data_IF_993417946204
#
_entry.id   IF_993417946204
#
_cell.length_a   1.000
_cell.length_b   1.000
_cell.length_c   1.000
_cell.angle_alpha   90.00
_cell.angle_beta   90.00
_cell.angle_gamma   90.00
#
_symmetry.space_group_name_H-M   'P 1'
#
loop_
_entity.id
_entity.type
_entity.pdbx_description
1 polymer ?
#
# COMPACT_ATOMS: atom_id res chain seq x y z
N UNK A 1 0.96 -14.23 2.66
CA UNK A 1 1.13 -12.88 2.43
C UNK A 1 0.25 -11.68 2.32
N UNK A 2 0.13 -10.60 2.51
CA UNK A 2 -0.15 -9.46 2.39
C UNK A 2 -1.90 -10.01 3.05
N UNK A 3 -3.13 -9.05 3.00
CA UNK A 3 -4.46 -9.09 3.36
C UNK A 3 -5.26 -9.12 2.60
N UNK A 4 -6.47 -9.24 2.79
CA UNK A 4 -7.57 -8.89 1.86
C UNK A 4 -8.60 -8.99 3.25
N UNK A 5 -9.36 -7.38 2.57
CA UNK A 5 -10.16 -6.94 3.41
C UNK A 5 -11.93 -6.10 2.74
N UNK A 6 -12.75 -5.55 3.65
CA UNK A 6 -13.40 -4.66 3.40
C UNK A 6 -13.45 -3.21 3.97
N UNK A 7 -13.79 -2.10 3.48
CA UNK A 7 -14.15 -0.67 4.22
C UNK A 7 -15.21 -0.92 5.05
N UNK A 8 -15.41 -0.27 5.77
CA UNK A 8 -16.78 0.19 6.65
C UNK A 8 -17.08 0.50 6.30
N UNK A 9 -16.84 1.17 4.96
CA UNK A 9 -17.72 2.48 4.52
C UNK A 9 -17.24 2.53 2.97
N UNK A 10 -17.58 2.14 1.55
CA UNK A 10 -17.29 2.66 0.13
C UNK A 10 -16.78 4.26 0.72
N UNK A 11 -15.47 4.43 -0.76
CA UNK A 11 -14.72 5.42 -0.75
C UNK A 11 -14.65 5.65 -2.04
N UNK A 12 -14.37 6.65 -2.93
CA UNK A 12 -13.43 6.51 -4.41
C UNK A 12 -12.11 6.45 -4.07
N UNK A 13 -11.45 5.84 -5.16
CA UNK A 13 -9.81 5.62 -5.87
C UNK A 13 -9.50 6.68 -5.03
N UNK A 14 -9.58 7.81 -5.76
CA UNK A 14 -9.07 9.32 -4.92
C UNK A 14 -8.89 9.27 -3.42
N UNK A 15 -10.31 9.52 -2.93
CA UNK A 15 -10.08 9.72 -1.54
C UNK A 15 -9.61 8.33 -0.64
N UNK A 16 -8.92 7.38 -1.23
CA UNK A 16 -8.68 5.92 -0.70
C UNK A 16 -6.98 6.49 -0.54
N UNK A 17 -6.65 7.33 -1.89
CA UNK A 17 -5.06 7.19 -1.87
C UNK A 17 -4.57 8.15 -0.85
N UNK A 18 -6.03 9.31 -0.79
CA UNK A 18 -5.53 10.73 0.31
C UNK A 18 -5.50 9.88 1.34
N UNK A 19 -6.17 9.13 1.33
CA UNK A 19 -6.45 8.88 3.35
C UNK A 19 -4.99 7.96 3.23
N UNK A 20 -4.44 7.13 2.32
CA UNK A 20 -3.32 6.78 2.35
C UNK A 20 -2.19 7.50 2.86
N UNK A 21 -2.09 8.66 1.67
CA UNK A 21 -1.14 9.97 1.99
C UNK A 21 -1.12 10.83 3.75
N UNK A 22 -2.09 10.59 4.04
CA UNK A 22 -2.13 11.06 5.64
C UNK A 22 -1.80 10.44 6.73
N UNK A 23 -1.86 8.95 6.39
CA UNK A 23 -1.76 8.14 7.40
C UNK A 23 0.21 7.37 7.02
N UNK A 24 0.45 7.25 6.20
CA UNK A 24 2.17 6.92 5.38
C UNK A 24 2.89 8.32 5.58
N UNK A 25 4.05 7.59 6.38
CA UNK A 25 5.11 8.90 6.23
C UNK A 25 5.67 9.41 5.20
N UNK A 26 5.76 11.10 5.21
CA UNK A 26 5.78 11.89 3.62
C UNK A 26 6.98 11.23 2.75
N UNK A 27 7.24 11.09 1.90
CA UNK A 27 8.27 10.47 0.94
C UNK A 27 8.23 11.18 -0.31
N UNK A 28 8.82 11.31 -0.95
CA UNK A 28 8.96 12.08 -2.55
C UNK A 28 8.18 11.33 -3.46
N UNK A 29 7.87 9.36 -3.44
CA UNK A 29 7.15 9.01 -4.35
C UNK A 29 5.78 9.57 -3.78
N UNK A 30 5.17 9.56 -2.77
CA UNK A 30 3.76 9.86 -2.46
C UNK A 30 2.86 8.45 -2.95
N UNK A 31 1.91 8.91 -3.22
CA UNK A 31 0.98 7.88 -3.65
C UNK A 31 0.41 7.88 -4.96
N UNK A 32 1.07 6.54 -6.00
CA UNK A 32 0.79 6.57 -7.03
C UNK A 32 -0.55 5.83 -7.22
N UNK A 33 -1.02 5.91 -8.58
CA UNK A 33 -2.57 5.24 -8.93
C UNK A 33 -2.87 5.29 -10.33
N UNK A 34 -3.10 3.97 -10.48
CA UNK A 34 -3.41 3.16 -11.59
C UNK A 34 -5.00 2.54 -11.74
N UNK A 35 -5.98 3.92 -12.06
CA UNK A 35 -7.31 3.19 -12.20
C UNK A 35 -8.20 5.30 -12.38
N UNK A 36 -9.35 4.63 -12.72
CA UNK A 36 -10.01 5.97 -12.25
C UNK A 36 -10.89 6.29 -10.79
N UNK A 37 -10.46 7.80 -10.85
CA UNK A 37 -10.02 8.68 -9.76
C UNK A 37 -11.27 8.35 -8.76
N UNK A 38 -12.60 8.34 -9.62
CA UNK A 38 -14.15 8.10 -9.04
C UNK A 38 -14.33 6.65 -8.38
N UNK A 39 -13.50 5.59 -9.26
CA UNK A 39 -14.04 4.31 -8.79
C UNK A 39 -14.38 4.14 -7.83
N UNK A 40 -15.54 3.52 -7.44
CA UNK A 40 -16.13 3.00 -5.90
C UNK A 40 -14.97 1.74 -5.44
N UNK A 41 -14.50 1.89 -4.66
CA UNK A 41 -13.63 0.59 -3.85
C UNK A 41 -14.59 0.43 -2.53
N UNK A 42 -14.90 -0.85 -2.13
CA UNK A 42 -15.42 -1.55 -1.10
C UNK A 42 -14.79 -2.68 -0.41
N UNK A 43 -13.66 -3.29 -1.32
CA UNK A 43 -12.65 -4.50 -1.19
C UNK A 43 -11.16 -3.92 -1.86
N UNK A 44 -10.14 -4.09 -0.48
CA UNK A 44 -8.74 -3.70 -0.55
C UNK A 44 -8.05 -4.92 -0.50
N UNK A 45 -7.34 -5.43 -0.88
CA UNK A 45 -5.76 -6.11 -0.93
C UNK A 45 -4.74 -5.35 -1.06
N UNK A 46 -3.91 -5.67 -0.06
CA UNK A 46 -2.51 -5.14 0.43
C UNK A 46 -1.87 -5.95 0.50
N UNK A 47 -0.26 -6.00 0.23
CA UNK A 47 0.61 -6.20 0.79
C UNK A 47 2.03 -5.26 1.25
N UNK A 48 2.66 -4.93 2.39
CA UNK A 48 3.22 -4.17 2.39
C UNK A 48 5.17 -4.28 1.85
N UNK A 49 5.92 -3.48 1.50
CA UNK A 49 6.42 -3.63 0.64
C UNK A 49 6.38 -4.06 -0.63
N UNK A 50 7.31 -4.84 -1.59
CA UNK A 50 7.14 -5.20 -2.85
C UNK A 50 6.56 -6.32 -3.09
N UNK A 51 5.08 -5.95 -3.98
CA UNK A 51 3.97 -6.95 -4.36
C UNK A 51 3.55 -7.14 -5.08
N UNK A 52 4.54 -6.64 -6.59
CA UNK A 52 4.29 -7.50 -7.75
C UNK A 52 3.78 -8.85 -8.10
N UNK A 53 4.60 -9.77 -7.47
CA UNK A 53 4.50 -10.93 -7.78
C UNK A 53 3.45 -11.79 -7.33
N UNK A 54 2.44 -11.08 -6.49
CA UNK A 54 0.96 -11.22 -6.31
C UNK A 54 -0.12 -10.36 -6.91
N UNK A 55 0.43 -9.74 -8.28
CA UNK A 55 -0.59 -9.34 -9.02
C UNK A 55 -1.65 -10.58 -9.64
N UNK A 56 -0.98 -11.54 -9.75
CA UNK A 56 -1.81 -13.06 -10.35
C UNK A 56 -2.78 -13.53 -9.30
N UNK A 57 -2.36 -13.29 -7.94
CA UNK A 57 -3.32 -13.85 -7.46
C UNK A 57 -4.61 -13.40 -7.24
N UNK A 58 -5.64 -14.95 -7.56
CA UNK A 58 -7.16 -14.65 -7.65
C UNK A 58 -7.04 -13.97 -5.79
N UNK A 59 -6.93 -13.92 -4.86
CA UNK A 59 -7.93 -12.83 -4.23
C UNK A 59 -7.21 -11.21 -3.94
N UNK A 60 -6.23 -11.21 -5.38
CA UNK A 60 -6.13 -9.53 -5.33
C UNK A 60 -6.58 -9.51 -6.40
N UNK A 61 -7.18 -10.51 -8.04
CA UNK A 61 -7.44 -10.30 -8.79
C UNK A 61 -8.99 -10.04 -8.64
N UNK A 62 -9.77 -10.54 -7.15
CA UNK A 62 -10.81 -9.79 -7.14
C UNK A 62 -11.08 -8.93 -6.11
N UNK A 63 -10.34 -8.19 -5.75
CA UNK A 63 -10.75 -7.19 -4.87
C UNK A 63 -10.78 -5.68 -5.84
N UNK A 64 -11.30 -4.75 -5.55
CA UNK A 64 -11.27 -3.22 -6.35
C UNK A 64 -10.46 -2.96 -6.39
N UNK A 65 -9.14 -2.67 -5.17
CA UNK A 65 -8.41 -2.30 -5.16
C UNK A 65 -6.84 -2.76 -4.85
N UNK A 66 -5.92 -3.08 -5.53
CA UNK A 66 -4.36 -3.28 -4.54
C UNK A 66 -3.48 -2.44 -4.41
N UNK A 67 -3.09 -2.71 -2.47
CA UNK A 67 -2.12 -1.53 -2.25
C UNK A 67 -0.91 -2.30 -2.20
N UNK A 68 0.04 -1.79 -2.64
CA UNK A 68 1.37 -2.58 -2.32
C UNK A 68 2.57 -1.31 -2.79
N UNK A 69 3.85 -1.73 -3.08
CA UNK A 69 5.05 -0.95 -3.30
C UNK A 69 5.89 -1.26 -4.84
N UNK A 70 6.87 -0.79 -4.97
CA UNK A 70 7.77 -0.74 -5.79
C UNK A 70 6.91 -1.29 -7.31
N UNK A 71 6.02 -1.22 -7.53
CA UNK A 71 5.30 -2.06 -8.88
C UNK A 71 6.09 -1.48 -10.15
N UNK A 72 6.84 -2.46 -10.70
CA UNK A 72 7.64 -2.06 -11.92
C UNK A 72 6.67 -2.28 -13.04
N UNK A 73 7.13 -1.04 -13.99
CA UNK A 73 6.30 -0.38 -15.24
C UNK A 73 5.35 -1.55 -15.79
N UNK A 74 5.92 -3.12 -16.32
CA UNK A 74 5.34 -3.98 -17.38
C UNK A 74 4.55 -4.38 -16.64
N UNK A 75 4.76 -4.96 -15.62
CA UNK A 75 3.57 -5.35 -14.59
C UNK A 75 2.43 -4.60 -13.70
N UNK A 76 3.25 -3.31 -13.47
CA UNK A 76 2.03 -2.32 -13.56
C UNK A 76 0.98 -2.45 -14.84
N UNK A 77 1.26 -1.93 -15.95
CA UNK A 77 0.74 -2.10 -17.12
C UNK A 77 0.04 -3.31 -17.39
N UNK A 78 0.14 -4.20 -17.24
CA UNK A 78 -0.40 -5.25 -17.26
C UNK A 78 -1.02 -6.08 -16.36
N UNK A 79 -1.21 -5.41 -15.11
CA UNK A 79 -2.61 -5.69 -14.49
C UNK A 79 -3.50 -4.48 -14.71
N UNK A 80 -3.17 -3.25 -14.92
CA UNK A 80 -3.73 -2.22 -15.36
C UNK A 80 -5.02 -2.52 -16.70
N UNK A 81 -4.40 -3.13 -17.61
CA UNK A 81 -4.57 -3.36 -19.21
C UNK A 81 -5.95 -4.50 -18.93
N UNK A 82 -5.43 -5.64 -17.61
CA UNK A 82 -6.47 -6.86 -17.64
C UNK A 82 -7.96 -6.02 -16.98
N UNK A 83 -7.17 -5.10 -15.72
CA UNK A 83 -8.17 -4.48 -14.89
C UNK A 83 -9.22 -4.06 -16.24
N UNK A 84 -9.04 -2.74 -17.14
CA UNK A 84 -9.50 -2.62 -17.83
C UNK A 84 -10.79 -3.52 -19.28
N UNK A 85 -10.03 -4.37 -19.49
CA UNK A 85 -10.32 -5.42 -20.39
C UNK A 85 -11.38 -6.87 -19.76
N UNK A 86 -10.65 -6.90 -18.32
CA UNK A 86 -11.65 -8.19 -17.88
C UNK A 86 -11.97 -7.76 -16.32
N UNK A 87 -12.11 -6.80 -16.38
CA UNK A 87 -12.33 -6.74 -14.48
C UNK A 87 -10.63 -6.66 -13.76
N UNK A 88 -10.76 -6.34 -12.22
CA UNK A 88 -9.68 -6.89 -11.82
C UNK A 88 -9.00 -5.02 -10.83
N UNK A 89 -8.26 -5.15 -10.29
CA UNK A 89 -8.07 -4.24 -8.84
C UNK A 89 -7.64 -2.88 -9.84
N UNK A 90 -7.31 -1.92 -8.87
CA UNK A 90 -6.95 -0.48 -9.45
C UNK A 90 -5.54 -0.73 -8.42
N UNK A 91 -4.74 0.34 -8.80
CA UNK A 91 -3.70 -0.51 -8.13
C UNK A 91 -3.11 1.05 -7.19
N UNK A 92 -2.76 0.90 -6.02
CA UNK A 92 -1.54 2.08 -5.28
C UNK A 92 -0.32 1.81 -5.21
N UNK A 93 0.36 2.35 -5.39
CA UNK A 93 1.83 2.16 -5.60
C UNK A 93 2.12 3.45 -4.53
N UNK A 94 2.68 2.86 -3.19
CA UNK A 94 3.07 3.59 -1.82
C UNK A 94 4.76 2.98 -1.90
N UNK A 95 5.52 3.94 -1.08
CA UNK A 95 7.30 3.87 -0.69
C UNK A 95 6.82 2.54 0.16
N UNK A 96 7.96 2.09 -0.33
CA UNK A 96 8.29 0.45 0.70
C UNK A 96 8.41 0.73 1.53
N UNK A 97 9.58 1.44 2.38
CA UNK A 97 9.80 1.93 3.49
C UNK A 97 8.54 2.54 4.00
N UNK A 98 8.07 3.46 3.60
CA UNK A 98 6.50 4.05 4.32
C UNK A 98 5.76 2.81 4.52
N UNK A 99 5.53 1.86 4.04
CA UNK A 99 4.36 0.65 3.99
C UNK A 99 4.78 -0.01 5.51
N UNK A 100 5.82 -0.42 5.09
CA UNK A 100 6.42 -1.12 6.33
C UNK A 100 6.99 -0.02 7.55
N UNK A 101 7.19 1.20 7.75
CA UNK A 101 7.24 1.62 8.85
C UNK A 101 6.60 1.34 9.94
N UNK A 102 4.87 1.49 8.78
CA UNK A 102 3.29 1.58 10.04
C UNK A 102 3.89 0.37 10.85
N UNK A 103 4.11 -0.61 10.64
CA UNK A 103 4.70 -1.65 11.73
C UNK A 103 5.05 -1.58 12.56
N UNK A 104 5.94 -0.41 12.77
CA UNK A 104 6.90 -0.36 13.46
C UNK A 104 6.34 0.07 15.31
N UNK A 105 5.46 1.16 15.33
CA UNK A 105 4.73 1.33 16.42
C UNK A 105 3.58 0.35 17.10
N UNK A 106 2.82 -0.88 16.39
CA UNK A 106 2.80 -1.88 16.68
C UNK A 106 3.83 -3.07 17.04
N UNK A 107 4.92 -3.23 16.76
CA UNK A 107 6.01 -4.17 16.80
C UNK A 107 6.65 -3.61 18.25
N UNK A 108 6.80 -2.57 18.51
CA UNK A 108 7.14 -2.46 19.36
C UNK A 108 6.37 -2.32 21.17
N UNK A 109 5.14 -2.24 20.81
CA UNK A 109 3.89 -1.98 21.85
C UNK A 109 4.20 -3.35 22.32
N UNK A 110 3.92 -4.74 20.87
CA UNK A 110 4.40 -6.07 21.46
C UNK A 110 5.70 -6.71 21.91
N UNK A 111 6.53 -5.89 21.66
CA UNK A 111 7.86 -5.72 22.25
C UNK A 111 8.18 -5.15 23.96
N UNK A 112 7.17 -4.47 23.96
CA UNK A 112 7.37 -3.85 25.30
C UNK A 112 6.40 -4.72 26.21
N UNK A 113 5.74 -5.19 25.80
CA UNK A 113 4.45 -5.99 26.61
C UNK A 113 5.37 -7.47 26.56
N UNK A 114 5.84 -7.81 25.83
CA UNK A 114 6.67 -9.43 26.75
C UNK A 114 7.81 -8.67 26.69
N UNK A 115 8.79 -8.01 26.78
CA UNK A 115 9.98 -7.61 27.24
C UNK A 115 10.05 -6.53 28.08
N UNK A 116 9.47 -6.60 29.13
CA UNK A 116 9.35 -5.49 30.09
C UNK A 116 10.60 -4.68 30.95
N UNK A 117 11.49 -5.68 30.99
CA UNK A 117 12.85 -5.02 31.23
C UNK A 117 13.82 -4.53 30.18
N UNK A 118 13.60 -4.45 29.16
CA UNK A 118 14.21 -4.29 27.65
C UNK A 118 13.54 -2.57 27.29
N UNK A 119 14.76 -1.83 27.12
CA UNK A 119 14.15 -0.50 26.29
C UNK A 119 14.25 -1.30 24.88
N UNK A 120 12.91 -0.24 24.45
CA UNK A 120 12.28 -0.40 23.11
C UNK A 120 11.91 0.67 22.53
N UNK A 121 13.07 1.12 21.61
CA UNK A 121 12.94 2.65 20.74
C UNK A 121 12.41 2.47 19.11
N UNK A 122 11.53 3.14 18.85
CA UNK A 122 11.21 3.21 17.18
C UNK A 122 12.35 4.28 16.74
N UNK A 123 13.07 3.59 15.49
CA UNK A 123 13.69 4.92 15.23
C UNK A 123 12.64 5.96 14.01
N UNK A 124 13.28 7.23 14.02
CA UNK A 124 13.01 8.55 13.11
C UNK A 124 12.98 8.49 11.99
N UNK A 125 14.32 7.78 12.42
CA UNK A 125 15.68 8.18 11.18
C UNK A 125 14.85 7.59 9.68
N UNK A 126 14.37 8.45 8.77
CA UNK A 126 14.50 8.10 7.30
C UNK A 126 15.09 7.88 6.31
N UNK A 127 15.05 6.31 5.91
CA UNK A 127 15.78 5.62 4.84
C UNK A 127 14.97 5.09 3.54
N UNK A 128 14.38 5.95 3.57
CA UNK A 128 13.66 6.10 2.22
C UNK A 128 14.67 6.35 1.22
N UNK A 129 15.32 5.70 0.17
CA UNK A 129 15.80 6.24 -1.08
C UNK A 129 15.80 7.50 -1.71
N UNK A 130 14.83 8.01 -1.58
CA UNK A 130 14.58 8.77 -2.55
C UNK A 130 14.00 10.45 -1.60
N UNK A 131 15.06 11.50 -2.58
CA UNK A 131 14.57 12.52 -1.46
C UNK A 131 13.65 13.50 -2.01
N UNK A 132 14.01 13.46 -3.50
CA UNK A 132 12.67 14.69 -3.99
C UNK A 132 11.87 13.55 -5.44
N UNK A 133 11.12 14.35 -5.59
CA UNK A 133 10.40 13.89 -7.17
C UNK A 133 9.81 15.47 -7.72
N UNK A 134 10.11 15.44 -9.15
CA UNK A 134 9.59 16.63 -10.07
C UNK A 134 8.16 15.91 -10.78
N UNK A 135 7.27 16.81 -10.58
CA UNK A 135 6.09 16.63 -11.32
C UNK A 135 5.28 17.67 -12.40
#
# INVERSE_FOLDING_TARGET
>A
LGRVGRLAQPMTLGALARALADVLPATAQGVRAAGDFDRTIETVALCAGAGDSLLSDPQVRAADVYITSDLRHHPASEARESSRLRGGPALLDVSHWASEWLWLDTAAAQLRAALPTAEVLVSELRTDPWDFAIV
#
